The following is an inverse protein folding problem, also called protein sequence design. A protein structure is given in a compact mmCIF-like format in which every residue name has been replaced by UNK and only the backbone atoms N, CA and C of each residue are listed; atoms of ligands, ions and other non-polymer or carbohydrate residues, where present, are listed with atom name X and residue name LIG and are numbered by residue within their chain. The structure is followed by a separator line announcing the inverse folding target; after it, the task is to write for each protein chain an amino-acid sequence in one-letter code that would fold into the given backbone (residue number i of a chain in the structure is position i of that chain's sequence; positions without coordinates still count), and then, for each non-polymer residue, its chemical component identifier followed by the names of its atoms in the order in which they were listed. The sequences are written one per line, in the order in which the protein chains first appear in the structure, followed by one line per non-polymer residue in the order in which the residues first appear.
data_IF_689998405734
#
_entry.id   IF_689998405734
#
_cell.length_a   1.000
_cell.length_b   1.000
_cell.length_c   1.000
_cell.angle_alpha   90.00
_cell.angle_beta   90.00
_cell.angle_gamma   90.00
#
_symmetry.space_group_name_H-M   'P 1'
#
loop_
_entity.id
_entity.type
_entity.pdbx_description
1 polymer ?
#
# COMPACT_ATOMS: atom_id res chain seq x y z
N UNK A 1 -17.24 3.77 -23.92
CA UNK A 1 -16.35 4.82 -24.45
C UNK A 1 -16.05 4.96 -26.32
N UNK A 2 -17.63 4.91 -26.59
CA UNK A 2 -17.71 5.29 -28.29
C UNK A 2 -18.00 6.88 -28.87
N UNK A 3 -18.83 7.58 -27.67
CA UNK A 3 -19.04 9.13 -27.66
C UNK A 3 -18.00 9.97 -28.32
N UNK A 4 -16.74 10.15 -28.31
CA UNK A 4 -15.70 11.30 -28.42
C UNK A 4 -15.05 10.75 -29.88
N UNK A 5 -15.39 8.82 -30.24
CA UNK A 5 -15.20 8.75 -31.87
C UNK A 5 -16.16 9.30 -32.42
N UNK A 6 -17.21 8.73 -32.45
CA UNK A 6 -18.29 9.28 -33.07
C UNK A 6 -18.07 10.95 -33.05
N UNK A 7 -17.85 11.83 -32.27
CA UNK A 7 -18.28 12.74 -32.14
C UNK A 7 -16.55 13.77 -33.33
N UNK A 8 -15.83 12.55 -32.93
CA UNK A 8 -14.56 13.03 -34.09
C UNK A 8 -15.12 13.06 -35.77
N UNK A 9 -15.55 11.95 -35.75
CA UNK A 9 -16.12 11.49 -37.29
C UNK A 9 -17.40 12.06 -37.61
N UNK A 10 -18.24 13.01 -37.12
CA UNK A 10 -18.62 14.21 -37.62
C UNK A 10 -17.89 15.03 -37.36
N UNK A 11 -17.24 15.69 -36.35
CA UNK A 11 -16.19 16.82 -36.63
C UNK A 11 -15.53 17.04 -37.78
N UNK A 12 -14.94 15.93 -38.58
CA UNK A 12 -13.99 15.69 -39.47
C UNK A 12 -14.81 15.84 -41.11
N UNK A 13 -16.68 16.01 -40.50
CA UNK A 13 -17.40 16.04 -41.73
C UNK A 13 -18.02 17.24 -41.96
N UNK A 14 -18.05 18.13 -40.76
CA UNK A 14 -18.49 19.65 -40.37
C UNK A 14 -18.04 20.23 -41.47
N UNK A 15 -18.45 21.18 -42.51
CA UNK A 15 -17.65 21.79 -43.45
C UNK A 15 -17.90 23.48 -42.16
N UNK A 16 -18.63 23.67 -41.64
CA UNK A 16 -18.85 25.30 -41.03
C UNK A 16 -18.41 25.26 -39.84
N UNK A 17 -17.01 26.08 -39.72
CA UNK A 17 -16.30 26.38 -39.08
C UNK A 17 -16.62 26.51 -37.81
N UNK A 18 -17.83 26.92 -37.03
CA UNK A 18 -18.40 27.64 -35.94
C UNK A 18 -18.82 26.50 -35.35
N UNK A 19 -19.40 25.35 -36.43
CA UNK A 19 -19.92 24.09 -35.86
C UNK A 19 -18.84 23.35 -35.57
N UNK A 20 -17.98 23.32 -36.08
CA UNK A 20 -16.31 21.94 -35.93
C UNK A 20 -15.86 22.62 -34.84
N UNK A 21 -15.87 23.82 -34.55
CA UNK A 21 -15.12 24.45 -32.87
C UNK A 21 -15.95 24.35 -31.57
N UNK A 22 -17.38 24.32 -32.16
CA UNK A 22 -18.47 23.63 -30.66
C UNK A 22 -18.08 22.43 -30.73
N UNK A 23 -18.08 21.22 -31.81
CA UNK A 23 -18.01 19.62 -31.56
C UNK A 23 -16.38 19.53 -31.28
N UNK A 24 -15.24 20.51 -31.28
CA UNK A 24 -14.50 20.13 -30.72
C UNK A 24 -13.89 20.28 -29.32
N UNK A 25 -14.93 21.22 -28.85
CA UNK A 25 -14.78 21.75 -27.52
C UNK A 25 -15.97 20.70 -26.75
N UNK A 26 -16.88 19.97 -27.16
CA UNK A 26 -17.34 18.99 -26.58
C UNK A 26 -16.87 17.79 -26.54
N UNK A 27 -16.22 17.39 -27.28
CA UNK A 27 -14.99 16.49 -28.04
C UNK A 27 -13.89 16.37 -26.45
N UNK A 28 -13.65 17.36 -26.31
CA UNK A 28 -12.73 17.70 -25.10
C UNK A 28 -13.39 17.52 -23.59
N UNK A 29 -14.11 17.94 -23.73
CA UNK A 29 -15.29 18.15 -22.29
C UNK A 29 -15.75 16.81 -21.85
N UNK A 30 -15.66 15.96 -23.11
CA UNK A 30 -16.20 14.25 -23.11
C UNK A 30 -14.76 13.49 -22.60
N UNK A 31 -14.07 13.85 -23.26
CA UNK A 31 -12.42 13.36 -23.04
C UNK A 31 -12.06 13.26 -21.56
N UNK A 32 -12.76 14.60 -21.17
CA UNK A 32 -11.49 14.99 -19.59
C UNK A 32 -12.70 14.55 -18.61
N UNK A 33 -13.96 13.95 -19.09
CA UNK A 33 -15.22 13.38 -18.12
C UNK A 33 -14.76 11.78 -18.08
N UNK A 34 -14.31 11.71 -19.18
CA UNK A 34 -13.90 9.92 -19.54
C UNK A 34 -12.93 9.62 -18.61
N UNK A 35 -11.84 10.64 -18.64
CA UNK A 35 -10.28 10.73 -17.65
C UNK A 35 -11.01 10.70 -16.61
N UNK A 36 -11.71 11.74 -15.82
CA UNK A 36 -12.01 11.98 -14.15
C UNK A 36 -12.76 10.56 -13.95
N UNK A 37 -13.51 10.17 -14.82
CA UNK A 37 -14.11 8.45 -14.45
C UNK A 37 -13.20 7.49 -14.70
N UNK A 38 -11.75 7.27 -15.44
CA UNK A 38 -11.34 6.19 -15.32
C UNK A 38 -10.67 6.57 -13.75
N UNK A 39 -9.80 7.46 -13.48
CA UNK A 39 -9.38 7.81 -12.25
C UNK A 39 -10.07 7.74 -11.01
N UNK A 40 -11.60 7.94 -11.45
CA UNK A 40 -12.55 7.51 -10.15
C UNK A 40 -12.61 5.88 -10.01
N UNK A 41 -12.69 5.52 -11.17
CA UNK A 41 -12.98 3.82 -11.54
C UNK A 41 -11.61 3.13 -10.56
N UNK A 42 -10.36 3.95 -10.96
CA UNK A 42 -9.14 2.91 -10.53
C UNK A 42 -9.02 3.25 -9.02
N UNK A 43 -9.70 4.76 -8.42
CA UNK A 43 -9.37 4.77 -7.10
C UNK A 43 -10.43 3.53 -6.50
N UNK A 44 -11.94 3.46 -7.18
CA UNK A 44 -13.03 2.48 -6.13
C UNK A 44 -12.02 1.24 -6.67
N UNK A 45 -11.33 0.80 -7.21
CA UNK A 45 -10.85 -0.69 -7.46
C UNK A 45 -9.78 -0.83 -6.47
N UNK A 46 -8.90 0.20 -6.30
CA UNK A 46 -7.97 0.03 -5.74
C UNK A 46 -8.64 0.51 -3.86
N UNK A 47 -9.75 0.84 -3.88
CA UNK A 47 -10.65 1.13 -2.18
C UNK A 47 -11.32 0.07 -2.18
N UNK A 48 -11.82 -0.93 -2.76
CA UNK A 48 -12.61 -2.22 -2.50
C UNK A 48 -11.69 -3.32 -2.56
N UNK A 49 -10.17 -3.16 -2.93
CA UNK A 49 -9.21 -4.11 -3.34
C UNK A 49 -8.53 -3.93 -1.18
N UNK A 50 -8.19 -2.98 -1.27
CA UNK A 50 -7.79 -2.34 0.36
C UNK A 50 -8.49 -3.03 1.81
N UNK A 51 -10.37 -2.65 0.99
CA UNK A 51 -11.01 -3.24 1.66
C UNK A 51 -10.72 -5.40 2.11
N UNK A 52 -10.77 -5.68 0.49
CA UNK A 52 -10.72 -7.03 0.94
C UNK A 52 -9.91 -7.33 1.38
N UNK A 53 -8.49 -7.15 1.73
CA UNK A 53 -7.31 -7.43 2.31
C UNK A 53 -7.40 -7.19 3.62
N UNK A 54 -7.81 -5.85 3.99
CA UNK A 54 -8.39 -5.50 5.40
C UNK A 54 -9.05 -6.37 6.44
N UNK A 55 -10.02 -6.79 5.65
CA UNK A 55 -10.96 -7.93 6.04
C UNK A 55 -10.42 -9.44 5.86
N UNK A 56 -9.05 -9.59 5.31
CA UNK A 56 -8.46 -10.96 5.15
C UNK A 56 -7.26 -11.11 5.53
N UNK A 57 -6.81 -10.08 6.31
CA UNK A 57 -5.50 -10.14 6.98
C UNK A 57 -5.74 -10.45 8.20
N UNK A 58 -4.31 -11.25 8.78
CA UNK A 58 -4.39 -11.58 10.47
C UNK A 58 -2.84 -10.93 10.77
N UNK A 59 -2.94 -10.30 11.71
CA UNK A 59 -2.19 -9.80 12.30
C UNK A 59 -1.71 -10.63 13.76
N UNK A 60 -0.40 -11.33 13.60
CA UNK A 60 0.19 -12.55 14.53
C UNK A 60 0.07 -11.59 15.51
N UNK A 61 -0.28 -12.17 16.84
CA UNK A 61 0.09 -11.71 18.22
C UNK A 61 1.34 -11.55 18.35
N UNK A 62 1.55 -10.99 19.79
CA UNK A 62 3.15 -10.78 19.84
C UNK A 62 4.16 -12.21 20.24
N UNK A 63 3.40 -13.21 21.20
CA UNK A 63 3.72 -14.80 20.87
C UNK A 63 3.80 -15.62 19.95
N UNK A 64 3.00 -14.85 18.57
CA UNK A 64 3.12 -15.53 17.27
C UNK A 64 4.82 -15.27 16.46
N UNK A 65 5.11 -14.12 17.02
CA UNK A 65 5.72 -13.25 16.54
C UNK A 65 7.30 -13.99 17.14
N UNK A 66 6.72 -14.27 18.46
CA UNK A 66 8.63 -14.34 19.34
C UNK A 66 8.12 -15.24 20.48
N UNK A 67 7.79 -16.69 20.27
CA UNK A 67 7.28 -17.65 20.65
C UNK A 67 8.29 -17.70 22.05
N UNK A 68 9.16 -17.50 22.41
CA UNK A 68 10.52 -17.26 23.57
C UNK A 68 10.27 -16.25 24.47
N UNK A 69 9.13 -15.65 24.26
CA UNK A 69 9.30 -13.97 24.72
C UNK A 69 8.56 -14.29 26.44
N UNK A 70 9.05 -14.17 27.64
CA UNK A 70 8.22 -14.26 28.65
C UNK A 70 7.00 -13.08 28.18
N UNK A 71 5.40 -13.53 28.89
CA UNK A 71 4.60 -12.09 28.95
C UNK A 71 3.69 -12.76 30.51
N UNK A 72 4.12 -11.77 31.37
CA UNK A 72 3.27 -11.81 32.74
C UNK A 72 2.08 -12.15 32.00
N UNK A 73 0.97 -12.99 33.16
CA UNK A 73 -0.43 -13.18 32.69
C UNK A 73 -1.33 -12.12 32.57
N UNK A 74 -1.45 -11.06 33.29
CA UNK A 74 -2.15 -10.09 33.20
C UNK A 74 -2.10 -9.30 31.85
N UNK A 75 -0.81 -9.61 31.43
CA UNK A 75 -0.54 -8.59 29.88
C UNK A 75 -0.89 -9.66 28.56
N UNK A 76 -1.49 -11.10 28.72
CA UNK A 76 -1.56 -11.84 27.91
C UNK A 76 -3.11 -11.35 27.02
N UNK A 77 -3.98 -11.21 28.14
CA UNK A 77 -5.10 -10.58 27.11
C UNK A 77 -5.03 -9.31 26.27
N UNK A 78 -4.27 -8.56 26.70
CA UNK A 78 -4.06 -7.14 26.23
C UNK A 78 -3.29 -7.11 24.91
N UNK A 79 -2.45 -7.98 24.96
CA UNK A 79 -0.98 -7.78 23.79
C UNK A 79 -1.32 -9.64 22.92
N UNK A 80 -3.14 -9.97 23.24
CA UNK A 80 -3.31 -10.98 21.61
C UNK A 80 -3.60 -10.58 20.76
N UNK A 81 -3.72 -9.10 20.49
CA UNK A 81 -4.19 -8.26 19.08
C UNK A 81 -3.15 -7.24 19.42
N UNK A 82 -2.93 -7.31 17.61
CA UNK A 82 -2.01 -6.23 17.16
C UNK A 82 -3.12 -4.76 16.97
N UNK A 83 -2.23 -3.51 17.96
CA UNK A 83 -3.18 -2.18 17.44
C UNK A 83 -3.19 -1.87 16.03
N UNK A 84 -2.17 -2.28 15.15
CA UNK A 84 -2.47 -2.05 14.01
C UNK A 84 -3.22 -3.12 12.68
N UNK A 85 -4.49 -3.41 13.68
CA UNK A 85 -5.69 -3.87 12.71
C UNK A 85 -5.83 -3.42 11.78
N UNK A 86 -6.26 -2.19 12.18
CA UNK A 86 -7.04 -0.87 10.70
C UNK A 86 -5.44 -0.58 10.17
N UNK A 87 -4.77 -1.34 10.25
CA UNK A 87 -3.49 -0.22 9.19
C UNK A 87 -4.46 -0.32 7.98
N UNK A 88 -4.06 -0.94 7.06
CA UNK A 88 -4.70 -1.22 5.42
C UNK A 88 -5.46 -0.05 4.93
N UNK A 89 -6.45 0.42 5.46
CA UNK A 89 -7.87 1.24 4.82
C UNK A 89 -7.25 2.53 4.93
N UNK A 90 -6.74 2.90 4.09
CA UNK A 90 -6.50 4.35 3.84
C UNK A 90 -6.75 4.98 2.51
N UNK A 91 -8.08 5.95 2.62
CA UNK A 91 -8.16 6.58 1.39
C UNK A 91 -7.30 6.80 0.12
N UNK A 92 -5.78 7.37 0.99
CA UNK A 92 -4.69 7.90 0.27
C UNK A 92 -3.67 6.84 -0.24
N UNK A 93 -4.07 5.91 0.19
CA UNK A 93 -2.62 4.45 -0.12
C UNK A 93 -3.20 3.92 -0.81
N UNK A 94 -2.40 3.39 -2.14
CA UNK A 94 -2.13 2.41 -3.28
C UNK A 94 -1.62 1.63 -3.10
N UNK A 95 -2.61 0.06 -3.79
CA UNK A 95 -1.27 -0.59 -4.44
C UNK A 95 -1.06 -0.47 -5.28
N UNK A 96 0.53 -1.10 -5.40
CA UNK A 96 1.60 -0.80 -6.49
C UNK A 96 1.75 -1.69 -7.37
N UNK A 97 1.77 -2.98 -6.53
CA UNK A 97 2.03 -4.28 -7.19
C UNK A 97 1.88 -5.55 -6.02
N UNK A 98 0.62 -6.58 -6.26
CA UNK A 98 1.04 -7.41 -5.13
C UNK A 98 0.99 -8.61 -5.87
N UNK A 99 1.22 -9.86 -5.65
CA UNK A 99 0.98 -11.19 -6.20
C UNK A 99 1.73 -12.51 -5.14
N UNK A 100 1.74 -13.24 -5.53
CA UNK A 100 2.69 -14.49 -4.91
C UNK A 100 4.52 -14.30 -5.09
N UNK A 101 5.10 -14.64 -4.08
CA UNK A 101 6.67 -14.61 -4.65
C UNK A 101 6.86 -15.54 -3.53
N UNK A 102 8.11 -16.85 -3.67
CA UNK A 102 8.56 -17.72 -2.64
C UNK A 102 9.89 -16.78 -2.01
N UNK A 103 9.56 -16.94 -0.48
CA UNK A 103 10.65 -16.49 0.29
C UNK A 103 11.77 -17.58 0.52
N UNK A 104 13.08 -17.49 0.16
CA UNK A 104 14.29 -18.75 0.99
C UNK A 104 14.44 -18.40 2.66
N UNK A 105 13.39 -19.64 3.20
CA UNK A 105 13.70 -19.58 4.72
C UNK A 105 14.17 -20.66 4.83
N UNK A 106 15.46 -21.00 5.95
CA UNK A 106 16.02 -22.31 6.64
C UNK A 106 15.99 -23.25 5.59
N UNK A 107 15.90 -22.49 4.46
CA UNK A 107 16.86 -24.21 2.80
C UNK A 107 15.62 -24.24 2.47
N UNK A 108 14.18 -23.73 2.20
CA UNK A 108 13.07 -24.44 1.70
C UNK A 108 12.36 -23.17 1.03
N UNK A 109 12.21 -22.92 -0.21
CA UNK A 109 11.44 -22.16 -0.70
C UNK A 109 9.90 -22.06 -0.21
N UNK A 110 9.19 -20.89 0.48
CA UNK A 110 7.89 -20.60 0.97
C UNK A 110 6.98 -19.91 0.48
N UNK A 111 6.16 -20.19 0.07
CA UNK A 111 5.18 -19.06 -0.84
C UNK A 111 4.46 -18.21 0.22
N UNK A 112 5.04 -16.99 -0.16
CA UNK A 112 4.37 -15.43 0.35
C UNK A 112 3.17 -15.16 -0.65
N UNK A 113 2.25 -14.46 -0.50
CA UNK A 113 1.64 -13.29 -0.98
C UNK A 113 2.48 -11.95 -0.72
N UNK A 114 2.32 -11.35 -1.29
CA UNK A 114 3.14 -9.98 -1.17
C UNK A 114 2.34 -8.62 -1.66
N UNK A 115 2.45 -7.70 -1.07
CA UNK A 115 1.74 -6.52 -1.17
C UNK A 115 2.44 -4.91 -1.14
N UNK A 116 2.43 -4.51 -2.40
CA UNK A 116 3.52 -3.46 -2.11
C UNK A 116 2.64 -2.15 -2.36
N UNK A 117 2.37 -1.23 -1.02
CA UNK A 117 1.76 -0.23 -1.19
C UNK A 117 2.95 0.91 -1.80
N UNK A 118 2.44 2.00 -1.59
CA UNK A 118 2.93 3.53 -2.13
C UNK A 118 3.72 4.02 -0.99
N UNK A 119 3.70 3.48 0.31
CA UNK A 119 4.04 3.79 1.58
C UNK A 119 5.02 2.43 2.31
N UNK A 120 4.88 1.41 2.18
CA UNK A 120 4.80 -0.09 3.11
C UNK A 120 5.09 -1.14 2.15
N UNK A 121 5.89 -1.92 2.20
CA UNK A 121 5.63 -3.69 1.85
C UNK A 121 5.07 -4.38 2.90
N UNK A 122 4.06 -5.38 2.87
CA UNK A 122 3.77 -6.10 3.55
C UNK A 122 3.97 -7.88 2.75
N UNK A 123 4.38 -8.89 3.35
CA UNK A 123 4.58 -9.86 3.37
C UNK A 123 3.63 -10.78 4.05
N UNK A 124 2.94 -11.65 3.24
CA UNK A 124 1.77 -12.46 3.81
C UNK A 124 2.05 -14.08 3.31
N UNK A 125 1.27 -15.30 4.67
CA UNK A 125 1.20 -16.18 4.09
C UNK A 125 -0.12 -16.84 4.17
N UNK A 126 -0.48 -17.00 3.04
CA UNK A 126 -1.45 -17.65 2.35
C UNK A 126 -1.69 -18.87 3.51
N UNK A 127 -2.97 -19.11 4.41
CA UNK A 127 -3.94 -19.61 4.73
C UNK A 127 -4.79 -20.41 4.34
N UNK A 128 -5.10 -21.33 3.99
CA UNK A 128 -7.06 -21.86 4.00
C UNK A 128 -7.38 -21.63 5.47
N UNK A 129 -8.51 -21.17 5.19
CA UNK A 129 -9.46 -20.45 6.60
C UNK A 129 -9.60 -22.03 6.99
N UNK A 130 -9.66 -22.14 8.33
CA UNK A 130 -10.05 -23.57 9.24
C UNK A 130 -11.23 -23.17 9.56
N UNK A 131 -12.80 -23.74 9.32
CA UNK A 131 -13.94 -23.11 10.09
C UNK A 131 -13.62 -23.33 11.37
N UNK A 132 -13.98 -22.45 12.41
CA UNK A 132 -13.77 -22.25 13.21
C UNK A 132 -15.40 -21.98 13.84
N UNK A 133 -16.30 -22.49 14.19
CA UNK A 133 -17.76 -22.57 14.64
C UNK A 133 -18.34 -21.46 15.00
N UNK A 134 -19.14 -21.04 14.60
CA UNK A 134 -20.17 -19.91 14.82
C UNK A 134 -20.16 -19.02 16.21
N UNK A 135 -19.68 -18.02 16.39
CA UNK A 135 -19.96 -17.56 18.26
C UNK A 135 -20.50 -16.05 17.59
N UNK A 136 -22.25 -15.69 17.67
CA UNK A 136 -22.86 -14.13 17.63
C UNK A 136 -22.02 -12.93 17.67
N UNK A 137 -22.75 -12.30 17.05
CA UNK A 137 -23.45 -11.06 17.09
C UNK A 137 -23.51 -9.49 16.58
N UNK A 138 -21.93 -9.90 15.64
CA UNK A 138 -21.46 -8.72 14.82
C UNK A 138 -21.54 -8.12 13.62
N UNK A 139 -21.81 -9.23 13.18
CA UNK A 139 -21.79 -9.45 11.20
C UNK A 139 -22.76 -8.91 10.29
N UNK A 140 -23.96 -8.14 10.83
CA UNK A 140 -24.77 -7.61 10.15
C UNK A 140 -24.66 -5.92 9.01
N UNK A 141 -23.11 -5.58 9.60
CA UNK A 141 -22.88 -5.00 7.91
C UNK A 141 -21.83 -5.49 7.26
N UNK A 142 -21.61 -6.98 6.95
CA UNK A 142 -20.36 -6.60 6.00
C UNK A 142 -21.50 -7.42 4.80
N UNK A 143 -22.70 -8.04 4.48
CA UNK A 143 -23.30 -9.18 3.98
C UNK A 143 -23.90 -8.38 2.55
N UNK A 144 -24.04 -6.96 2.56
CA UNK A 144 -24.79 -6.49 1.43
C UNK A 144 -23.92 -6.12 0.10
N UNK A 145 -22.74 -6.14 -0.47
CA UNK A 145 -22.22 -5.80 -1.18
C UNK A 145 -21.10 -7.28 -2.14
N UNK A 146 -21.26 -8.31 -1.35
CA UNK A 146 -20.76 -9.08 -2.12
C UNK A 146 -21.82 -10.34 -3.03
N UNK A 147 -22.17 -9.95 -4.23
CA UNK A 147 -22.73 -10.75 -4.83
C UNK A 147 -22.15 -10.42 -6.51
N UNK A 148 -20.88 -11.33 -6.55
CA UNK A 148 -20.39 -11.96 -7.80
C UNK A 148 -19.44 -12.93 -7.29
N UNK A 149 -19.68 -13.50 -8.10
CA UNK A 149 -18.68 -14.60 -8.56
C UNK A 149 -17.64 -15.68 -7.13
N UNK A 150 -17.96 -16.36 -6.64
CA UNK A 150 -17.36 -17.82 -6.49
C UNK A 150 -18.47 -19.06 -6.13
N UNK A 151 -18.23 -20.05 -6.33
CA UNK A 151 -18.98 -21.49 -6.47
C UNK A 151 -19.12 -21.71 -4.94
N UNK A 152 -20.04 -23.00 -4.76
CA UNK A 152 -20.21 -23.17 -3.20
C UNK A 152 -18.78 -23.90 -2.66
N UNK A 153 -18.22 -23.10 -1.32
CA UNK A 153 -17.86 -24.00 -0.23
C UNK A 153 -16.53 -23.94 -0.62
N UNK A 154 -15.75 -22.89 -1.05
CA UNK A 154 -13.98 -22.44 -0.95
C UNK A 154 -14.20 -21.21 0.42
N UNK A 155 -13.43 -21.73 1.57
CA UNK A 155 -13.11 -21.04 2.95
C UNK A 155 -12.27 -19.84 2.04
N UNK A 156 -12.80 -18.67 2.26
CA UNK A 156 -12.23 -17.12 1.88
C UNK A 156 -10.38 -17.24 2.56
N UNK A 157 -9.41 -17.38 1.91
CA UNK A 157 -8.08 -17.47 2.24
C UNK A 157 -7.47 -16.12 3.41
N UNK A 158 -6.94 -16.71 4.24
CA UNK A 158 -6.18 -15.65 5.56
C UNK A 158 -5.18 -15.26 4.66
N UNK A 159 -4.65 -13.75 5.12
CA UNK A 159 -3.12 -13.31 4.33
C UNK A 159 -2.40 -13.31 5.86
N UNK A 160 -1.92 -14.39 6.84
CA UNK A 160 -1.04 -14.15 7.72
C UNK A 160 -0.07 -13.08 7.87
N UNK A 161 0.49 -11.98 8.53
CA UNK A 161 1.06 -11.37 8.21
C UNK A 161 2.14 -12.34 8.63
N UNK A 162 3.82 -12.15 7.74
CA UNK A 162 5.19 -12.95 8.14
C UNK A 162 5.86 -11.44 8.66
N UNK A 163 5.70 -11.36 9.75
CA UNK A 163 6.56 -10.42 10.33
C UNK A 163 6.21 -8.89 10.03
N UNK A 164 6.36 -8.33 10.31
CA UNK A 164 6.05 -6.69 10.97
C UNK A 164 6.20 -5.99 8.91
N UNK A 165 5.19 -4.83 9.20
CA UNK A 165 5.27 -4.50 7.52
C UNK A 165 6.59 -3.52 7.76
N UNK A 166 7.00 -3.70 6.19
CA UNK A 166 8.47 -2.41 5.94
C UNK A 166 8.13 -1.23 5.54
N UNK A 167 8.97 -0.05 6.10
CA UNK A 167 8.59 1.03 5.66
C UNK A 167 9.76 1.13 4.38
N UNK A 168 9.44 2.12 3.03
CA UNK A 168 9.79 1.61 1.87
C UNK A 168 11.24 2.70 1.69
N UNK A 169 11.31 3.61 2.54
CA UNK A 169 12.77 3.97 3.62
C UNK A 169 13.43 3.14 4.24
N UNK A 170 12.95 1.83 4.62
CA UNK A 170 14.02 1.47 5.51
C UNK A 170 14.65 -0.50 5.30
N UNK A 171 14.87 -0.24 4.23
CA UNK A 171 15.60 -1.23 3.84
C UNK A 171 16.64 -1.12 2.22
N UNK A 172 17.16 -1.79 1.64
CA UNK A 172 17.50 -1.67 0.29
C UNK A 172 17.69 -3.02 -0.38
N UNK A 173 17.45 -2.22 -1.60
CA UNK A 173 17.23 -3.82 -2.08
C UNK A 173 18.35 -3.94 -3.40
N UNK A 174 18.54 -5.08 -3.15
CA UNK A 174 19.81 -5.80 -4.34
C UNK A 174 19.55 -6.81 -5.27
N UNK A 175 19.57 -6.45 -6.25
CA UNK A 175 19.53 -7.58 -7.81
C UNK A 175 20.36 -8.84 -7.46
N UNK A 176 19.85 -9.80 -7.79
CA UNK A 176 20.58 -11.41 -7.78
C UNK A 176 20.77 -11.62 -9.08
N UNK A 177 22.13 -10.92 -9.65
CA UNK A 177 21.98 -11.30 -11.27
C UNK A 177 22.20 -12.70 -11.61
N UNK A 178 22.68 -12.96 -13.18
CA UNK A 178 22.28 -14.78 -13.42
C UNK A 178 23.45 -15.15 -12.87
N UNK A 179 24.44 -14.54 -12.94
CA UNK A 179 26.24 -14.83 -12.15
C UNK A 179 26.15 -15.35 -10.70
N UNK A 180 25.54 -14.50 -9.90
CA UNK A 180 25.88 -14.41 -8.70
C UNK A 180 24.24 -15.38 -8.10
N UNK A 181 23.57 -15.76 -8.45
CA UNK A 181 22.78 -16.63 -8.88
C UNK A 181 22.93 -18.29 -9.00
N UNK A 182 24.06 -18.31 -10.13
CA UNK A 182 24.10 -19.29 -10.95
C UNK A 182 25.57 -20.05 -9.49
N UNK A 183 26.26 -19.31 -8.91
CA UNK A 183 27.13 -20.17 -7.78
C UNK A 183 26.27 -20.49 -6.75
N UNK A 184 25.03 -20.39 -6.48
CA UNK A 184 24.10 -20.64 -5.55
C UNK A 184 22.98 -21.67 -5.45
N UNK A 185 22.67 -21.74 -7.32
CA UNK A 185 21.59 -22.45 -7.84
C UNK A 185 20.08 -21.50 -7.51
N UNK A 186 20.37 -20.41 -7.75
CA UNK A 186 19.43 -19.52 -7.24
C UNK A 186 18.64 -18.61 -8.52
N UNK A 187 17.79 -19.03 -8.83
CA UNK A 187 17.01 -18.22 -10.16
C UNK A 187 16.06 -17.07 -9.87
N UNK A 188 16.15 -16.14 -10.42
CA UNK A 188 15.43 -14.72 -10.06
C UNK A 188 14.91 -14.44 -8.67
N UNK A 189 16.35 -14.31 -8.30
CA UNK A 189 16.16 -13.50 -7.05
C UNK A 189 16.37 -12.43 -7.23
N UNK A 190 15.93 -11.47 -5.55
CA UNK A 190 16.35 -10.11 -5.25
C UNK A 190 16.31 -10.32 -3.45
N UNK A 191 16.83 -9.28 -3.11
CA UNK A 191 17.22 -9.63 -1.97
C UNK A 191 16.70 -8.23 -1.38
N UNK A 192 16.02 -8.32 0.20
CA UNK A 192 15.35 -7.06 0.46
C UNK A 192 16.75 -7.02 1.63
N UNK A 193 17.23 -6.01 2.37
CA UNK A 193 18.10 -5.96 3.33
C UNK A 193 17.58 -5.01 3.95
N UNK A 194 16.89 -5.31 5.39
CA UNK A 194 15.73 -4.50 6.05
C UNK A 194 16.96 -3.69 7.38
N UNK A 195 16.35 -2.61 7.71
CA UNK A 195 17.25 -2.29 8.51
C UNK A 195 16.13 -1.31 9.62
N UNK A 196 16.42 -1.10 10.86
CA UNK A 196 15.86 -0.44 12.11
C UNK A 196 16.07 1.37 11.82
N UNK A 197 15.94 2.35 12.64
CA UNK A 197 15.50 3.40 12.76
C UNK A 197 17.30 3.63 13.21
N UNK A 198 17.99 3.29 13.79
CA UNK A 198 19.25 3.46 13.83
C UNK A 198 20.39 2.38 12.85
N UNK A 199 20.05 2.76 11.75
CA UNK A 199 20.46 1.76 10.60
C UNK A 199 21.35 0.37 10.95
N UNK A 200 21.11 -0.46 11.96
CA UNK A 200 21.08 -1.46 12.67
C UNK A 200 20.59 -2.66 10.95
N UNK A 201 21.31 -3.61 10.67
CA UNK A 201 20.43 -4.59 9.71
C UNK A 201 19.75 -5.32 10.60
N UNK A 202 18.20 -5.46 10.62
CA UNK A 202 17.58 -6.75 11.48
C UNK A 202 17.14 -7.69 10.44
N UNK A 203 17.27 -7.77 9.47
CA UNK A 203 16.18 -8.97 8.88
C UNK A 203 16.97 -8.61 7.34
N UNK A 204 16.78 -10.21 6.53
CA UNK A 204 16.91 -10.10 4.79
C UNK A 204 15.95 -10.80 4.77
N UNK A 205 15.48 -10.24 3.46
CA UNK A 205 14.40 -11.16 2.86
C UNK A 205 14.78 -11.66 1.34
N UNK A 206 15.32 -12.97 1.34
CA UNK A 206 15.72 -13.54 -0.36
C UNK A 206 14.56 -13.97 -0.81
N UNK A 207 13.48 -13.08 -1.95
CA UNK A 207 12.45 -13.33 -2.84
C UNK A 207 12.85 -13.86 -3.53
N UNK A 208 12.56 -14.68 -4.46
CA UNK A 208 12.38 -15.41 -5.71
C UNK A 208 11.06 -15.43 -6.49
N UNK A 209 11.04 -15.04 -7.55
CA UNK A 209 10.00 -14.76 -8.38
C UNK A 209 10.03 -16.09 -9.65
N UNK A 210 8.56 -16.52 -9.60
CA UNK A 210 8.76 -17.55 -10.79
C UNK A 210 9.35 -17.71 -12.14
N UNK A 211 9.59 -16.18 -12.59
CA UNK A 211 10.36 -15.95 -13.91
C UNK A 211 11.32 -14.34 -13.73
N UNK A 212 11.83 -14.57 -14.50
CA UNK A 212 12.87 -12.75 -15.01
C UNK A 212 11.80 -11.98 -15.14
N UNK A 213 10.64 -12.18 -15.97
CA UNK A 213 10.20 -11.05 -16.31
C UNK A 213 8.98 -10.42 -15.25
N UNK A 214 8.46 -11.48 -13.95
CA UNK A 214 8.01 -10.78 -12.77
C UNK A 214 9.10 -10.53 -11.61
N UNK A 215 10.46 -10.73 -11.83
CA UNK A 215 11.55 -10.61 -11.04
C UNK A 215 11.55 -8.88 -11.70
N UNK A 216 11.91 -8.72 -12.81
CA UNK A 216 12.26 -7.49 -13.64
C UNK A 216 10.86 -6.58 -12.80
N UNK A 217 9.80 -6.51 -13.03
CA UNK A 217 8.20 -5.77 -12.97
C UNK A 217 8.49 -5.83 -11.09
N UNK A 218 8.32 -6.33 -10.55
CA UNK A 218 8.67 -6.16 -9.38
C UNK A 218 10.07 -5.27 -8.89
N UNK A 219 11.03 -5.22 -9.47
CA UNK A 219 12.83 -4.38 -8.62
C UNK A 219 12.03 -3.23 -9.37
N UNK A 220 11.52 -3.11 -10.59
CA UNK A 220 10.90 -1.62 -10.68
C UNK A 220 10.11 -0.88 -10.48
N UNK A 221 9.05 -1.75 -10.10
CA UNK A 221 8.11 -1.42 -9.17
C UNK A 221 8.71 -0.67 -7.45
N UNK A 222 9.07 -1.71 -6.79
CA UNK A 222 10.27 -1.54 -5.89
C UNK A 222 10.71 0.14 -5.51
N UNK A 223 11.93 -0.03 -6.60
CA UNK A 223 12.54 0.78 -6.31
C UNK A 223 11.97 2.10 -6.73
N UNK A 224 11.40 2.11 -7.75
CA UNK A 224 10.09 3.59 -7.97
C UNK A 224 9.80 3.57 -6.81
N UNK A 225 8.82 3.01 -6.08
CA UNK A 225 8.16 3.44 -5.49
C UNK A 225 8.67 3.61 -4.07
N UNK A 226 10.03 2.92 -3.79
CA UNK A 226 10.86 3.60 -2.81
C UNK A 226 11.38 4.86 -2.80
N UNK A 227 11.56 4.72 -4.14
CA UNK A 227 12.77 6.10 -4.54
C UNK A 227 11.54 7.63 -4.56
N UNK A 228 10.34 7.37 -4.64
CA UNK A 228 9.08 8.28 -4.70
C UNK A 228 8.37 8.41 -3.32
N UNK A 229 8.76 7.69 -2.46
CA UNK A 229 8.78 7.83 -0.71
C UNK A 229 9.84 8.26 -0.01
N UNK A 230 10.83 8.35 -0.05
CA UNK A 230 11.96 8.60 0.39
C UNK A 230 12.44 10.59 -0.03
N UNK A 231 11.81 10.86 -1.66
CA UNK A 231 11.48 12.19 -1.94
C UNK A 231 10.30 12.86 -1.28
N UNK A 232 9.16 12.07 -0.98
CA UNK A 232 7.54 12.20 -0.28
C UNK A 232 8.52 12.84 1.20
N UNK A 233 9.33 12.01 2.23
CA UNK A 233 9.73 11.80 3.47
C UNK A 233 10.49 13.09 3.50
N UNK A 234 11.57 13.72 2.37
CA UNK A 234 12.60 14.68 2.26
C UNK A 234 10.95 16.02 2.43
N UNK A 235 10.48 15.80 1.52
CA UNK A 235 9.43 17.22 1.24
C UNK A 235 8.50 17.54 2.89
N UNK A 236 7.85 16.30 3.38
CA UNK A 236 7.42 16.62 4.22
C UNK A 236 8.04 17.16 5.63
N UNK A 237 9.14 16.51 5.97
CA UNK A 237 10.38 16.25 7.15
C UNK A 237 10.49 17.81 6.90
N UNK A 238 11.34 18.60 5.77
CA UNK A 238 11.46 19.70 6.00
C UNK A 238 10.79 21.14 6.11
N UNK A 239 9.71 20.78 5.27
CA UNK A 239 8.26 21.78 5.14
C UNK A 239 7.93 22.10 7.23
N UNK A 240 8.01 20.59 7.87
CA UNK A 240 7.74 21.20 9.03
C UNK A 240 8.44 22.07 10.43
N UNK A 241 9.86 21.38 9.66
CA UNK A 241 10.60 22.18 10.55
C UNK A 241 10.66 24.03 9.77
N UNK A 242 10.68 24.23 8.67
CA UNK A 242 10.19 25.77 8.25
C UNK A 242 8.91 26.23 8.41
N UNK A 243 7.70 25.27 9.26
CA UNK A 243 6.38 25.90 9.92
C UNK A 243 7.09 26.13 11.46
N UNK A 244 7.08 25.42 12.52
CA UNK A 244 7.84 25.81 12.95
C UNK A 244 9.03 27.14 13.22
N UNK A 245 9.46 27.35 12.67
CA UNK A 245 10.49 28.24 12.92
C UNK A 245 10.06 29.48 12.31
N UNK A 246 8.95 29.62 11.69
CA UNK A 246 7.95 30.65 11.43
C UNK A 246 6.71 31.20 12.30
N UNK A 247 6.53 30.20 13.27
CA UNK A 247 6.04 30.52 14.14
C UNK A 247 6.49 30.92 15.65
N UNK A 248 7.89 30.71 15.49
CA UNK A 248 8.61 31.37 16.53
C UNK A 248 8.98 32.81 16.71
N UNK A 249 8.61 33.44 15.34
CA UNK A 249 8.89 34.64 14.97
C UNK A 249 8.21 35.60 15.21
N UNK A 250 6.79 35.55 15.30
CA UNK A 250 5.32 35.82 15.27
C UNK A 250 5.14 36.43 16.74
N UNK A 251 5.41 36.04 17.80
CA UNK A 251 5.04 36.60 19.53
C UNK A 251 5.91 37.58 19.96
N UNK A 252 6.97 38.12 19.25
CA UNK A 252 7.53 39.58 19.85
C UNK A 252 7.09 40.30 19.08
N UNK A 253 5.76 41.20 19.12
CA UNK A 253 5.30 42.70 18.85
C UNK A 253 4.11 42.97 19.41
N UNK A 254 3.95 42.73 20.91
CA UNK A 254 3.06 44.09 21.53
C UNK A 254 3.13 44.06 23.06
N UNK A 255 3.96 44.86 23.23
CA UNK A 255 3.62 45.31 24.58
C UNK A 255 3.79 47.08 24.48
N UNK A 256 2.75 47.58 24.09
CA UNK A 256 2.49 49.37 24.45
C UNK A 256 1.42 49.55 25.67
N UNK A 257 1.89 50.58 26.43
CA UNK A 257 1.63 50.97 27.52
C UNK A 257 0.11 51.16 27.46
N UNK A 258 -0.61 51.51 28.47
CA UNK A 258 -1.26 52.24 28.85
C UNK A 258 -1.55 52.08 30.04
N UNK A 259 -1.39 52.50 31.32
CA UNK A 259 -1.92 52.61 32.59
C UNK A 259 -2.55 53.67 32.69
N UNK A 260 -3.98 53.90 33.35
CA UNK A 260 -5.05 54.41 33.59
C UNK A 260 -4.67 55.84 34.50
N UNK A 261 -5.48 56.72 34.03
CA UNK A 261 -5.08 57.92 35.28
C UNK A 261 -6.99 57.31 35.98
N UNK A 262 -7.10 57.44 37.14
CA UNK A 262 -7.96 58.11 37.87
C UNK A 262 -8.81 57.41 39.38
N UNK A 263 -8.38 58.63 40.54
CA UNK A 263 -9.39 58.42 41.18
C UNK A 263 -9.36 57.50 42.55
#
# INVERSE_FOLDING_TARGET
MRVPLILKDIEMRTEDATERELISQIIESEEASLRELDDKMKWLKNFERLLEIQRNIVWPSVLDLDPKVFIPECLKAPLSKQPCERLIVSPRRQIIIEGPLNILDSGKPVEMYVVLFDDMLIITRRKKGLHKKQSSLTEKWASTCSRASSGPHESPFKYVVYKQPLSLDRFYIHDVTAAEGAAHNLKYVFVLVCLNRFQQIVTIHTFQAPNESTKINWLSKLKDTADRWKRTLQNTVFRSQQRLSSASVSTTSSCRDTAVNSR
#
